data_IF_874434614001
#
_entry.id   IF_874434614001
#
_cell.length_a   1.000
_cell.length_b   1.000
_cell.length_c   1.000
_cell.angle_alpha   90.00
_cell.angle_beta   90.00
_cell.angle_gamma   90.00
#
_symmetry.space_group_name_H-M   'P 1'
#
loop_
_entity.id
_entity.type
_entity.pdbx_description
1 polymer ?
#
# COMPACT_ATOMS: atom_id res chain seq x y z
N UNK A 1 7.93 38.75 -2.32
CA UNK A 1 7.13 37.51 -1.16
C UNK A 1 8.13 36.81 -1.74
N UNK A 2 8.73 35.81 -1.69
CA UNK A 2 8.85 34.40 -1.73
C UNK A 2 8.02 33.15 -1.00
N UNK A 3 7.69 32.45 -2.32
CA UNK A 3 6.99 31.22 -2.24
C UNK A 3 7.61 30.30 -3.25
N UNK A 4 7.93 28.80 -2.06
CA UNK A 4 8.18 27.80 -2.72
C UNK A 4 7.32 26.67 -3.24
N UNK A 5 7.51 26.14 -4.08
CA UNK A 5 6.37 24.90 -4.94
C UNK A 5 7.54 23.73 -5.26
N UNK A 6 6.82 22.70 -5.51
CA UNK A 6 7.05 21.53 -5.76
C UNK A 6 6.61 21.61 -7.41
N UNK A 7 7.51 20.91 -8.10
CA UNK A 7 7.64 21.18 -9.33
C UNK A 7 8.08 20.16 -10.21
N UNK A 8 7.27 19.18 -10.74
CA UNK A 8 7.33 17.27 -11.53
C UNK A 8 7.42 17.65 -12.40
N UNK A 9 8.49 16.63 -13.31
CA UNK A 9 8.44 16.59 -14.37
C UNK A 9 9.67 17.19 -15.08
N UNK A 10 10.50 17.88 -14.40
CA UNK A 10 11.96 18.44 -14.29
C UNK A 10 13.41 17.21 -14.54
N UNK A 11 13.69 17.05 -15.43
CA UNK A 11 14.82 15.74 -16.11
C UNK A 11 16.34 16.43 -16.53
N UNK A 12 16.35 17.54 -16.73
CA UNK A 12 17.33 18.55 -17.29
C UNK A 12 18.06 19.68 -17.46
N UNK A 13 18.43 20.21 -17.69
CA UNK A 13 19.27 21.40 -17.74
C UNK A 13 18.24 22.49 -18.70
N UNK A 14 18.22 22.01 -19.51
CA UNK A 14 16.94 22.63 -20.80
C UNK A 14 15.41 23.00 -20.24
N UNK A 15 15.60 21.34 -18.83
CA UNK A 15 13.75 21.98 -18.67
C UNK A 15 13.78 23.33 -17.79
N UNK A 16 14.70 23.33 -17.05
CA UNK A 16 14.82 24.28 -15.98
C UNK A 16 14.83 25.58 -16.88
N UNK A 17 15.65 26.11 -17.83
CA UNK A 17 15.95 27.02 -18.78
C UNK A 17 14.71 27.59 -19.60
N UNK A 18 13.58 26.39 -19.86
CA UNK A 18 12.28 26.32 -20.30
C UNK A 18 11.44 26.93 -19.05
N UNK A 19 11.61 26.53 -17.98
CA UNK A 19 10.38 26.95 -16.94
C UNK A 19 10.89 28.11 -16.50
N UNK A 20 12.25 28.62 -16.22
CA UNK A 20 12.70 30.12 -16.08
C UNK A 20 11.96 30.85 -17.18
N UNK A 21 12.01 30.72 -18.23
CA UNK A 21 11.99 31.70 -19.38
C UNK A 21 9.83 31.69 -19.42
N UNK A 22 9.36 30.71 -19.43
CA UNK A 22 8.05 30.91 -19.28
C UNK A 22 7.46 31.30 -17.90
N UNK A 23 7.92 30.58 -16.57
CA UNK A 23 6.84 31.92 -15.41
C UNK A 23 7.72 33.28 -15.40
N UNK A 24 8.90 33.22 -15.45
CA UNK A 24 9.39 34.79 -15.95
C UNK A 24 8.78 35.67 -16.76
N UNK A 25 7.18 35.49 -17.64
CA UNK A 25 6.36 35.91 -18.65
C UNK A 25 5.44 36.16 -17.47
N UNK A 26 5.21 35.98 -16.62
CA UNK A 26 4.41 36.27 -15.60
C UNK A 26 4.74 37.97 -15.31
N UNK A 27 3.80 39.15 -15.18
CA UNK A 27 4.32 40.23 -14.84
C UNK A 27 4.36 40.13 -13.09
N UNK A 28 3.96 39.25 -12.32
CA UNK A 28 4.11 39.29 -10.96
C UNK A 28 5.36 38.86 -10.06
N UNK A 29 6.08 38.31 -11.18
CA UNK A 29 7.14 37.42 -10.87
C UNK A 29 8.14 37.99 -11.18
N UNK A 30 9.34 38.75 -10.07
CA UNK A 30 10.83 38.84 -10.30
C UNK A 30 12.05 37.82 -10.23
N UNK A 31 11.63 36.57 -9.99
CA UNK A 31 12.87 35.79 -10.07
C UNK A 31 12.08 34.34 -9.59
N UNK A 32 12.62 33.28 -10.15
CA UNK A 32 12.38 31.80 -11.01
C UNK A 32 14.13 31.34 -10.47
N UNK A 33 13.54 30.71 -10.03
CA UNK A 33 15.02 29.85 -9.37
C UNK A 33 14.21 28.28 -9.31
N UNK A 34 14.05 27.25 -10.55
CA UNK A 34 13.94 25.78 -10.56
C UNK A 34 15.47 25.09 -10.33
N UNK A 35 15.27 23.96 -8.91
CA UNK A 35 16.19 23.30 -9.12
C UNK A 35 15.71 21.46 -9.09
N UNK A 36 16.21 21.31 -10.37
CA UNK A 36 16.15 19.64 -10.69
C UNK A 36 16.79 18.41 -9.76
N UNK A 37 17.41 18.91 -9.12
CA UNK A 37 17.81 17.80 -7.52
C UNK A 37 16.97 17.88 -6.49
N UNK A 38 15.89 19.10 -6.18
CA UNK A 38 15.11 18.71 -5.29
C UNK A 38 13.97 18.98 -5.70
N UNK A 39 13.57 18.97 -7.06
CA UNK A 39 12.58 19.23 -7.96
C UNK A 39 11.70 20.44 -7.17
N UNK A 40 12.33 21.68 -6.58
CA UNK A 40 11.67 22.54 -6.12
C UNK A 40 11.67 24.01 -6.82
N UNK A 41 10.75 24.67 -7.15
CA UNK A 41 10.38 25.58 -7.38
C UNK A 41 10.32 27.31 -6.49
N UNK A 42 11.47 27.57 -6.61
CA UNK A 42 11.39 28.88 -5.34
C UNK A 42 10.98 30.39 -6.63
N UNK A 43 10.09 31.00 -5.95
CA UNK A 43 9.60 32.30 -7.03
C UNK A 43 9.24 32.97 -6.16
N UNK A 44 10.22 34.19 -6.63
CA UNK A 44 9.55 35.84 -5.78
C UNK A 44 8.63 37.03 -6.60
N UNK A 45 8.23 37.51 -5.95
CA UNK A 45 6.84 37.77 -6.59
C UNK A 45 6.17 38.36 -6.07
N UNK A 46 5.36 39.76 -6.56
CA UNK A 46 5.17 40.82 -5.91
C UNK A 46 3.66 40.82 -4.86
N UNK A 47 2.74 39.89 -5.71
CA UNK A 47 1.61 40.15 -5.46
C UNK A 47 1.10 38.74 -5.16
N UNK A 48 -0.15 38.26 -4.31
CA UNK A 48 -0.21 36.78 -4.54
C UNK A 48 -0.29 36.07 -5.66
N UNK A 49 0.31 34.92 -6.07
CA UNK A 49 0.07 33.96 -6.97
C UNK A 49 -0.77 32.70 -6.71
N UNK A 50 -1.81 32.67 -7.69
CA UNK A 50 -2.67 31.24 -7.39
C UNK A 50 -2.06 30.19 -7.90
N UNK A 51 -2.28 28.87 -7.84
CA UNK A 51 -1.42 27.52 -9.00
C UNK A 51 -1.74 27.62 -9.83
N UNK A 52 -3.47 28.07 -10.25
CA UNK A 52 -4.03 27.73 -11.92
C UNK A 52 -3.29 28.59 -12.40
N UNK A 53 -2.60 29.73 -12.27
CA UNK A 53 -1.77 30.62 -13.20
C UNK A 53 -0.83 30.21 -13.43
N UNK A 54 0.20 29.72 -12.44
CA UNK A 54 1.12 28.96 -12.45
C UNK A 54 0.49 28.04 -13.36
N UNK A 55 0.22 27.16 -12.60
CA UNK A 55 -0.17 26.00 -14.05
C UNK A 55 -0.47 26.45 -15.26
N UNK A 56 -1.39 27.34 -15.84
CA UNK A 56 -1.70 28.00 -16.89
C UNK A 56 -0.97 28.15 -17.57
N UNK A 57 0.48 28.94 -17.12
CA UNK A 57 1.54 29.05 -17.41
C UNK A 57 2.83 28.48 -17.94
N UNK A 58 2.12 26.80 -17.70
CA UNK A 58 3.30 25.56 -18.76
C UNK A 58 2.18 24.60 -19.15
N UNK A 59 0.58 25.42 -19.62
CA UNK A 59 -0.11 24.44 -20.30
C UNK A 59 -0.08 23.34 -21.65
N UNK A 60 1.05 24.65 -21.90
CA UNK A 60 1.46 23.83 -23.57
C UNK A 60 2.67 22.41 -23.25
N UNK A 61 2.77 22.71 -22.04
CA UNK A 61 3.73 21.36 -21.43
C UNK A 61 3.01 20.34 -20.25
N UNK A 62 2.32 19.86 -21.22
CA UNK A 62 1.24 18.32 -19.85
C UNK A 62 2.24 17.66 -19.03
N UNK A 63 3.38 17.76 -19.35
CA UNK A 63 4.59 17.04 -18.24
C UNK A 63 4.81 17.77 -17.31
N UNK A 64 4.98 19.04 -17.01
CA UNK A 64 4.91 19.70 -15.96
C UNK A 64 3.87 20.13 -15.13
N UNK A 65 4.24 19.57 -13.27
CA UNK A 65 2.84 19.57 -12.71
C UNK A 65 3.59 20.94 -11.27
N UNK A 66 3.42 21.63 -11.33
CA UNK A 66 2.98 22.50 -10.03
C UNK A 66 2.19 21.98 -9.09
N UNK A 67 2.59 21.89 -7.90
CA UNK A 67 2.23 21.50 -6.64
C UNK A 67 2.21 22.22 -5.64
N UNK A 68 1.67 23.06 -4.63
CA UNK A 68 2.24 23.12 -3.18
C UNK A 68 3.51 22.55 -2.17
N UNK A 69 3.92 23.07 -2.49
CA UNK A 69 5.15 22.82 -1.04
C UNK A 69 4.66 21.50 -0.03
N UNK A 70 4.15 20.34 0.29
CA UNK A 70 4.14 19.62 1.00
C UNK A 70 5.29 19.55 1.88
N UNK A 71 4.69 19.92 3.24
CA UNK A 71 6.30 20.18 4.32
C UNK A 71 6.40 18.72 4.35
N UNK A 72 7.19 18.69 4.31
CA UNK A 72 8.04 16.98 4.58
C UNK A 72 7.59 16.93 6.18
N UNK A 73 7.66 18.03 6.95
CA UNK A 73 7.69 18.08 8.57
C UNK A 73 5.83 16.88 8.64
N UNK A 74 4.76 16.81 7.87
CA UNK A 74 4.24 15.91 7.50
C UNK A 74 3.62 14.91 6.73
N UNK A 75 5.28 13.79 6.96
CA UNK A 75 5.27 12.56 6.48
C UNK A 75 4.62 11.94 7.33
N UNK A 76 3.23 11.15 7.22
CA UNK A 76 2.73 10.60 8.43
C UNK A 76 3.89 9.33 8.99
N UNK A 77 4.29 9.75 10.53
CA UNK A 77 5.17 8.94 11.23
C UNK A 77 4.97 7.24 10.40
N UNK A 78 5.84 6.38 10.55
CA UNK A 78 5.77 4.96 9.86
C UNK A 78 4.54 4.04 11.07
N UNK A 79 4.63 4.73 12.24
CA UNK A 79 4.07 3.79 13.27
C UNK A 79 2.26 4.39 13.40
N UNK A 80 1.93 5.67 12.85
CA UNK A 80 0.74 6.51 12.64
C UNK A 80 -0.06 5.79 11.78
N UNK A 81 0.60 5.44 10.39
CA UNK A 81 0.36 4.98 9.33
C UNK A 81 -0.08 3.66 9.20
N UNK A 82 0.56 2.54 9.77
CA UNK A 82 0.62 1.19 9.98
C UNK A 82 0.23 1.26 11.32
N UNK A 83 -0.33 1.78 12.06
CA UNK A 83 -0.90 1.24 13.56
C UNK A 83 -1.76 0.59 13.65
N UNK A 84 -3.04 0.13 12.92
CA UNK A 84 -4.06 -0.57 12.76
C UNK A 84 -3.26 -2.47 12.40
N UNK A 85 -1.89 -2.60 11.50
CA UNK A 85 -2.08 -3.71 11.20
C UNK A 85 -0.56 -3.96 12.10
N UNK A 86 -0.04 -3.26 12.79
CA UNK A 86 0.72 -3.77 13.50
C UNK A 86 -0.17 -4.01 14.58
N UNK A 87 -0.45 -3.44 14.96
CA UNK A 87 -2.00 -4.04 16.54
C UNK A 87 -2.55 -4.80 16.16
N UNK A 88 -2.82 -5.16 15.45
CA UNK A 88 -3.58 -7.03 14.48
C UNK A 88 -2.44 -8.23 14.67
N UNK A 89 -0.86 -7.69 14.41
CA UNK A 89 -0.19 -8.47 14.21
C UNK A 89 0.44 -8.66 15.53
N UNK A 90 0.35 -7.87 16.51
CA UNK A 90 0.75 -7.94 17.67
C UNK A 90 -0.61 -8.43 18.61
N UNK A 91 -1.75 -8.59 18.73
CA UNK A 91 -2.71 -9.05 18.97
C UNK A 91 -2.31 -10.95 18.92
N UNK A 92 -2.28 -11.04 17.18
CA UNK A 92 -2.35 -12.59 17.03
C UNK A 92 -1.25 -13.30 17.43
N UNK A 93 0.20 -12.87 17.40
CA UNK A 93 0.97 -13.23 18.36
C UNK A 93 0.54 -13.37 19.53
N UNK A 94 0.42 -12.19 20.13
CA UNK A 94 0.11 -12.82 21.83
C UNK A 94 -1.18 -13.92 22.01
N UNK A 95 -1.80 -14.22 21.17
CA UNK A 95 -2.64 -15.17 20.99
C UNK A 95 -2.34 -16.60 21.05
N UNK A 96 -1.34 -17.13 19.81
CA UNK A 96 -0.30 -17.39 19.29
C UNK A 96 0.18 -18.33 19.95
N UNK A 97 1.00 -16.76 21.04
CA UNK A 97 2.00 -17.65 22.28
C UNK A 97 1.25 -18.00 23.23
N UNK A 98 0.21 -17.30 24.10
CA UNK A 98 -0.69 -18.25 24.78
C UNK A 98 -1.25 -19.84 24.41
N UNK A 99 -1.29 -20.07 22.95
CA UNK A 99 -1.59 -21.26 22.85
C UNK A 99 -0.09 -22.35 22.73
N UNK A 100 0.69 -21.49 22.73
CA UNK A 100 1.61 -22.21 22.77
C UNK A 100 2.71 -22.76 24.06
N UNK A 101 2.31 -21.88 24.69
CA UNK A 101 1.94 -21.82 26.41
C UNK A 101 1.26 -22.98 26.51
N UNK A 102 -0.54 -22.69 26.28
CA UNK A 102 -1.08 -24.19 27.07
C UNK A 102 -0.77 -25.44 26.16
N UNK A 103 0.07 -25.28 25.18
CA UNK A 103 0.36 -26.91 24.38
C UNK A 103 1.04 -27.57 25.23
N UNK A 104 2.35 -26.99 25.23
CA UNK A 104 3.75 -27.47 26.10
C UNK A 104 3.82 -27.91 27.20
N UNK A 105 2.59 -27.00 28.12
CA UNK A 105 1.69 -27.59 29.18
C UNK A 105 1.25 -28.65 29.19
N UNK A 106 0.60 -29.56 28.01
CA UNK A 106 -0.30 -30.09 27.80
C UNK A 106 0.69 -31.65 27.13
N UNK A 107 2.48 -31.40 26.95
CA UNK A 107 2.89 -31.84 26.72
C UNK A 107 2.59 -32.47 24.84
N UNK A 108 1.94 -31.21 24.40
CA UNK A 108 1.96 -31.83 22.80
C UNK A 108 3.35 -31.65 22.23
N UNK A 109 3.05 -32.68 21.20
CA UNK A 109 4.17 -32.49 20.53
C UNK A 109 4.80 -31.09 19.30
N UNK A 110 5.77 -31.29 19.47
CA UNK A 110 6.11 -30.14 18.64
C UNK A 110 5.95 -29.83 17.22
N UNK A 111 5.66 -30.70 16.41
CA UNK A 111 4.83 -31.06 15.01
C UNK A 111 3.29 -30.57 15.22
N UNK A 112 2.81 -31.18 16.17
CA UNK A 112 1.23 -30.52 16.47
C UNK A 112 1.01 -28.74 17.23
N UNK A 113 2.62 -28.37 17.92
CA UNK A 113 1.62 -27.56 18.48
C UNK A 113 2.32 -26.09 17.21
N UNK A 114 3.28 -26.69 16.43
CA UNK A 114 3.91 -26.02 15.02
C UNK A 114 2.37 -25.76 14.26
N UNK A 115 1.82 -26.62 13.74
CA UNK A 115 0.72 -26.86 13.27
C UNK A 115 -0.39 -25.72 13.64
N UNK A 116 -0.89 -26.30 14.64
CA UNK A 116 -1.81 -25.52 15.42
C UNK A 116 -1.48 -24.06 15.48
N UNK A 117 -0.35 -23.65 15.83
CA UNK A 117 -0.17 -22.11 15.98
C UNK A 117 -0.25 -21.34 14.88
N UNK A 118 0.39 -21.96 13.29
CA UNK A 118 0.13 -21.67 12.09
C UNK A 118 -1.13 -21.70 11.84
N UNK A 119 -2.22 -22.76 11.85
CA UNK A 119 -3.38 -22.57 11.59
C UNK A 119 -4.31 -21.15 12.22
N UNK A 120 -3.86 -20.98 13.48
CA UNK A 120 -4.55 -19.76 14.26
C UNK A 120 -4.19 -18.43 14.40
N UNK A 121 -2.94 -18.57 13.38
CA UNK A 121 -2.19 -17.21 13.25
C UNK A 121 -2.93 -16.79 11.88
N UNK A 122 -2.50 -17.71 10.78
CA UNK A 122 -3.22 -17.79 9.60
C UNK A 122 -4.68 -17.34 9.27
N UNK A 123 -5.21 -18.22 10.34
CA UNK A 123 -6.91 -18.33 10.34
C UNK A 123 -7.53 -16.46 10.65
N UNK A 124 -6.59 -16.26 12.28
CA UNK A 124 -6.72 -15.19 12.33
C UNK A 124 -6.34 -13.49 11.76
N UNK A 125 -5.37 -13.99 11.04
CA UNK A 125 -4.96 -12.95 10.11
C UNK A 125 -6.36 -12.98 8.80
N UNK A 126 -6.36 -13.99 8.26
CA UNK A 126 -7.10 -13.86 7.21
C UNK A 126 -8.58 -13.18 7.66
N UNK A 127 -9.08 -13.66 8.28
CA UNK A 127 -10.91 -13.06 9.19
C UNK A 127 -10.29 -11.65 9.98
N UNK A 128 -9.13 -10.71 10.36
CA UNK A 128 -9.14 -9.58 10.63
C UNK A 128 -8.79 -8.87 9.03
N UNK A 129 -8.30 -9.20 8.37
CA UNK A 129 -8.13 -8.47 6.87
C UNK A 129 -8.88 -8.69 5.97
N UNK A 130 -10.06 -9.76 5.60
CA UNK A 130 -11.01 -9.63 5.25
C UNK A 130 -12.40 -8.82 6.22
N UNK A 131 -12.43 -8.63 7.38
CA UNK A 131 -13.28 -7.96 7.90
C UNK A 131 -13.00 -6.09 7.26
N UNK A 132 -12.23 -5.73 7.27
CA UNK A 132 -11.96 -4.32 6.62
C UNK A 132 -12.22 -4.21 5.40
N UNK A 133 -11.80 -5.57 4.18
CA UNK A 133 -12.38 -5.20 3.07
C UNK A 133 -13.52 -5.60 3.04
N UNK A 134 -14.52 -6.07 3.79
CA UNK A 134 -16.05 -6.30 3.47
C UNK A 134 -17.00 -5.42 4.26
N UNK A 135 -16.00 -4.27 4.76
CA UNK A 135 -16.70 -3.07 5.49
C UNK A 135 -17.04 -1.64 3.97
N UNK A 136 -16.03 -2.00 3.40
CA UNK A 136 -16.52 -1.63 1.67
C UNK A 136 -15.91 -2.44 0.79
N UNK A 137 -16.59 -3.23 0.07
CA UNK A 137 -16.39 -4.48 -0.96
C UNK A 137 -16.66 -3.61 -2.14
N UNK A 138 -17.65 -2.64 -2.16
CA UNK A 138 -17.12 -1.95 -3.76
C UNK A 138 -15.76 -1.04 -3.39
N UNK A 139 -15.39 -0.40 -3.06
CA UNK A 139 -13.86 0.58 -2.52
C UNK A 139 -12.76 -0.18 -2.53
N UNK A 140 -12.92 -1.48 -2.11
CA UNK A 140 -12.02 -2.32 -1.91
C UNK A 140 -11.40 -3.17 -3.96
N UNK A 141 -13.06 -3.69 -3.68
CA UNK A 141 -12.76 -4.00 -5.63
C UNK A 141 -12.59 -3.02 -6.60
N UNK A 142 -12.77 -1.80 -6.83
CA UNK A 142 -11.97 -0.48 -7.21
C UNK A 142 -10.65 -0.73 -7.25
N UNK A 143 -10.11 -0.21 -5.35
CA UNK A 143 -8.74 -0.21 -5.92
C UNK A 143 -7.74 -1.60 -5.87
N UNK A 144 -8.16 -2.36 -5.77
CA UNK A 144 -7.65 -3.86 -5.91
C UNK A 144 -7.29 -4.25 -7.33
N UNK A 145 -8.43 -3.94 -8.38
CA UNK A 145 -8.03 -4.12 -9.67
C UNK A 145 -6.72 -3.06 -10.01
N UNK A 146 -6.61 -2.05 -9.70
CA UNK A 146 -5.39 -0.90 -10.27
C UNK A 146 -4.47 -1.85 -9.85
N UNK A 147 -4.01 -2.94 -9.20
CA UNK A 147 -2.53 -3.96 -9.10
C UNK A 147 -2.53 -5.05 -9.15
N UNK A 148 -4.10 -5.92 -8.95
CA UNK A 148 -4.00 -7.03 -8.67
C UNK A 148 -4.23 -7.61 -10.19
N UNK A 149 -2.76 -8.57 -10.22
CA UNK A 149 -2.61 -8.95 -11.65
C UNK A 149 -4.13 -9.80 -12.19
N UNK A 150 -4.64 -10.62 -11.15
CA UNK A 150 -6.14 -11.50 -11.78
C UNK A 150 -7.56 -10.84 -11.62
N UNK A 151 -7.27 -9.41 -10.87
CA UNK A 151 -8.33 -8.31 -10.73
C UNK A 151 -8.84 -8.13 -11.61
N UNK A 152 -7.16 -7.40 -12.73
CA UNK A 152 -7.47 -6.10 -13.82
C UNK A 152 -7.72 -6.84 -14.64
N UNK A 153 -8.09 -8.43 -15.56
CA UNK A 153 -8.70 -9.42 -16.23
C UNK A 153 -9.78 -9.50 -15.58
N UNK A 154 -10.10 -10.24 -14.55
CA UNK A 154 -11.61 -10.69 -14.08
C UNK A 154 -12.33 -9.40 -12.96
N UNK A 155 -13.35 -8.64 -13.33
CA UNK A 155 -13.52 -7.71 -12.20
C UNK A 155 -14.26 -8.44 -11.32
N UNK A 156 -15.03 -9.48 -11.43
CA UNK A 156 -15.67 -10.71 -10.68
C UNK A 156 -14.84 -11.02 -9.43
N UNK A 157 -14.11 -11.05 -9.50
CA UNK A 157 -12.32 -11.79 -8.82
C UNK A 157 -12.13 -10.96 -7.60
N UNK A 158 -12.38 -9.37 -7.72
CA UNK A 158 -11.72 -8.35 -7.07
C UNK A 158 -13.20 -8.07 -6.05
N UNK A 159 -14.42 -8.35 -6.16
CA UNK A 159 -15.91 -8.34 -5.32
C UNK A 159 -15.78 -9.90 -4.46
N UNK A 160 -15.46 -10.93 -5.03
CA UNK A 160 -15.33 -11.84 -4.50
C UNK A 160 -13.96 -12.18 -3.30
N UNK A 161 -12.92 -11.86 -3.69
CA UNK A 161 -11.81 -11.61 -2.78
C UNK A 161 -11.67 -12.09 -1.52
N UNK A 162 -12.24 -10.52 -1.09
CA UNK A 162 -12.42 -10.55 0.44
C UNK A 162 -13.40 -11.71 1.38
N UNK A 163 -14.68 -12.23 0.90
CA UNK A 163 -15.59 -13.43 0.71
C UNK A 163 -13.97 -14.63 1.05
N UNK A 164 -13.42 -14.92 -0.14
CA UNK A 164 -12.54 -15.82 -0.17
C UNK A 164 -11.43 -15.52 0.98
N UNK A 165 -10.79 -14.97 1.42
CA UNK A 165 -10.16 -14.37 2.32
C UNK A 165 -10.57 -14.90 3.63
N UNK A 166 -12.01 -14.86 3.84
CA UNK A 166 -12.83 -14.87 4.62
C UNK A 166 -12.96 -16.28 5.15
N UNK A 167 -13.74 -17.18 4.54
CA UNK A 167 -13.78 -18.34 4.23
C UNK A 167 -12.68 -19.38 4.43
N UNK A 168 -11.23 -18.70 4.31
CA UNK A 168 -10.24 -19.12 4.12
C UNK A 168 -9.81 -18.98 5.57
N UNK A 169 -9.72 -18.25 6.31
CA UNK A 169 -9.80 -17.83 8.00
C UNK A 169 -10.68 -18.62 8.45
N UNK A 170 -12.28 -18.52 8.51
CA UNK A 170 -13.03 -20.15 9.05
C UNK A 170 -12.57 -21.51 8.84
N UNK A 171 -11.77 -21.66 7.49
CA UNK A 171 -11.41 -22.80 7.54
C UNK A 171 -10.19 -23.51 8.45
N UNK A 172 -9.27 -22.81 8.41
CA UNK A 172 -7.83 -22.45 9.11
C UNK A 172 -8.59 -22.60 10.98
N UNK A 173 -9.28 -21.80 10.89
CA UNK A 173 -9.74 -21.82 12.79
C UNK A 173 -10.58 -23.11 12.76
N UNK A 174 -11.15 -23.57 12.45
CA UNK A 174 -12.04 -24.75 12.41
C UNK A 174 -11.11 -25.73 12.30
N UNK A 175 -9.70 -26.12 12.32
CA UNK A 175 -9.00 -26.94 11.93
C UNK A 175 -9.01 -28.23 11.10
N UNK A 176 -9.60 -27.64 9.74
CA UNK A 176 -9.74 -28.31 8.57
C UNK A 176 -8.73 -28.38 7.79
N UNK A 177 -7.71 -29.19 8.29
CA UNK A 177 -6.35 -29.03 7.81
C UNK A 177 -6.00 -30.13 6.77
N UNK A 178 -6.86 -29.92 5.52
CA UNK A 178 -6.46 -30.21 3.94
C UNK A 178 -5.55 -29.79 3.11
N UNK A 179 -4.68 -30.50 2.69
CA UNK A 179 -3.65 -30.31 1.40
C UNK A 179 -3.99 -29.50 0.61
N UNK A 180 -5.46 -29.67 0.30
CA UNK A 180 -5.93 -29.01 -1.34
C UNK A 180 -5.99 -27.09 -0.57
N UNK A 181 -6.36 -27.20 1.19
CA UNK A 181 -6.86 -25.88 1.75
C UNK A 181 -5.44 -25.15 1.16
N UNK A 182 -4.13 -26.14 1.88
CA UNK A 182 -2.72 -24.83 1.80
C UNK A 182 -2.33 -24.79 0.37
N UNK A 183 -3.19 -25.95 -0.35
CA UNK A 183 -2.29 -25.60 -1.75
C UNK A 183 -3.47 -24.41 -2.29
N UNK A 184 -4.29 -24.14 -2.24
CA UNK A 184 -5.48 -23.24 -2.72
C UNK A 184 -4.86 -21.52 -2.11
N UNK A 185 -4.43 -21.52 -0.58
CA UNK A 185 -3.77 -20.54 -0.03
C UNK A 185 -2.80 -20.27 -0.79
N UNK A 186 -2.12 -21.08 -1.07
CA UNK A 186 -0.50 -20.81 -1.65
C UNK A 186 -0.62 -20.12 -3.09
N UNK A 187 -1.57 -20.57 -3.73
CA UNK A 187 -1.38 -19.96 -5.29
C UNK A 187 -2.31 -18.12 -5.09
N UNK A 188 -3.03 -18.65 -4.26
CA UNK A 188 -3.78 -17.24 -3.87
C UNK A 188 -2.73 -16.20 -3.32
N UNK A 189 -2.35 -16.25 -2.56
CA UNK A 189 -1.00 -15.26 -1.80
C UNK A 189 0.23 -15.02 -2.77
N UNK A 190 0.75 -16.10 -3.24
CA UNK A 190 1.31 -16.36 -4.80
C UNK A 190 0.99 -15.10 -5.58
N UNK A 191 -0.15 -15.30 -6.18
CA UNK A 191 -1.03 -14.34 -7.23
C UNK A 191 -0.75 -12.77 -6.24
N UNK A 192 -1.16 -12.81 -5.40
CA UNK A 192 -1.19 -11.33 -4.77
C UNK A 192 0.19 -10.83 -4.23
N UNK A 193 1.18 -11.58 -3.94
CA UNK A 193 2.72 -11.25 -3.77
C UNK A 193 2.90 -11.24 -5.28
N UNK A 194 3.14 -11.75 -5.93
CA UNK A 194 3.66 -11.21 -7.76
C UNK A 194 2.98 -9.62 -8.00
N UNK A 195 1.24 -9.67 -7.80
CA UNK A 195 0.57 -8.46 -7.81
C UNK A 195 1.28 -7.05 -7.11
N UNK A 196 1.50 -7.39 -5.85
CA UNK A 196 2.44 -6.01 -5.12
C UNK A 196 3.83 -6.02 -5.65
N UNK A 197 4.63 -7.12 -5.83
CA UNK A 197 5.85 -6.98 -6.59
C UNK A 197 5.69 -5.86 -7.78
N UNK A 198 4.97 -6.03 -8.45
CA UNK A 198 4.72 -6.00 -9.96
C UNK A 198 4.49 -3.98 -9.73
N UNK A 199 3.25 -3.75 -9.05
CA UNK A 199 2.64 -2.85 -8.41
C UNK A 199 3.73 -1.49 -8.08
N UNK A 200 5.14 -1.92 -7.08
CA UNK A 200 5.90 -2.00 -6.54
C UNK A 200 6.90 -1.14 -7.61
N UNK A 201 7.04 -2.31 -9.22
CA UNK A 201 8.15 -1.86 -9.50
C UNK A 201 7.80 -0.62 -10.49
N UNK A 202 6.34 -0.54 -10.67
CA UNK A 202 5.92 0.35 -11.89
C UNK A 202 5.75 1.78 -11.47
N UNK A 203 6.39 2.35 -9.77
CA UNK A 203 6.46 2.89 -9.31
C UNK A 203 5.00 4.32 -8.93
N UNK A 204 3.43 3.50 -9.65
CA UNK A 204 2.51 3.78 -9.58
C UNK A 204 2.06 4.69 -8.33
N UNK A 205 1.56 5.33 -7.88
CA UNK A 205 0.70 6.06 -6.38
C UNK A 205 -0.34 5.59 -5.87
N UNK A 206 -0.33 3.94 -5.88
CA UNK A 206 -1.63 3.12 -5.75
C UNK A 206 -1.81 3.33 -4.42
N UNK A 207 -3.19 3.37 -3.85
CA UNK A 207 -3.91 3.21 -2.35
C UNK A 207 -3.98 2.18 -2.13
N UNK A 208 -3.62 1.29 -1.01
CA UNK A 208 -3.56 -0.09 -0.42
C UNK A 208 -4.90 -0.19 -0.24
N UNK A 209 -5.75 -0.62 -0.85
CA UNK A 209 -7.17 -1.69 -1.07
C UNK A 209 -7.66 -2.24 0.30
N UNK A 210 -6.94 -2.92 1.36
CA UNK A 210 -6.53 -3.86 2.45
C UNK A 210 -7.49 -3.42 3.71
N UNK A 211 -7.25 -1.77 4.01
CA UNK A 211 -8.13 -1.22 5.18
C UNK A 211 -9.31 -0.62 5.14
N UNK A 212 -10.16 -1.12 3.66
CA UNK A 212 -11.04 -0.14 3.19
C UNK A 212 -10.99 1.22 3.06
N UNK A 213 -12.44 1.67 2.74
CA UNK A 213 -12.11 3.34 1.94
C UNK A 213 -11.56 4.33 3.08
N UNK A 214 -11.75 4.00 4.46
CA UNK A 214 -10.87 4.97 5.25
C UNK A 214 -9.05 5.06 5.90
N UNK A 215 -8.42 4.24 5.41
CA UNK A 215 -6.83 4.40 5.38
C UNK A 215 -6.38 4.20 4.36
N UNK A 216 -5.45 5.17 4.12
CA UNK A 216 -4.87 5.56 2.73
C UNK A 216 -3.62 4.82 2.93
N UNK A 217 -3.08 3.68 3.18
CA UNK A 217 -1.99 2.88 3.41
C UNK A 217 -1.60 3.17 1.65
N UNK A 218 0.05 3.40 1.54
CA UNK A 218 0.38 2.62 0.05
C UNK A 218 0.86 1.38 0.12
N UNK A 219 0.07 0.52 -1.22
CA UNK A 219 0.94 -0.91 -1.27
C UNK A 219 2.53 -0.54 -1.27
N UNK A 220 2.94 -1.21 -0.06
CA UNK A 220 4.56 -1.43 0.21
C UNK A 220 4.71 -2.45 1.01
N UNK A 221 6.28 -2.12 1.60
CA UNK A 221 6.83 -3.47 2.14
C UNK A 221 6.41 -4.56 3.48
N UNK A 222 5.38 -3.74 4.00
CA UNK A 222 3.91 -4.44 4.74
C UNK A 222 3.21 -5.52 4.08
N UNK A 223 2.71 -4.99 3.11
CA UNK A 223 2.18 -5.90 2.30
C UNK A 223 2.52 -7.37 1.56
N UNK A 224 4.18 -6.67 1.02
CA UNK A 224 4.90 -8.22 1.06
C UNK A 224 5.05 -8.88 1.81
N UNK A 225 5.70 -8.39 2.84
CA UNK A 225 6.06 -9.44 3.97
C UNK A 225 4.57 -9.91 4.50
N UNK A 226 3.42 -9.38 4.59
CA UNK A 226 2.01 -10.62 4.94
C UNK A 226 2.04 -11.55 3.77
N UNK A 227 2.33 -11.00 2.85
CA UNK A 227 1.74 -12.25 1.35
C UNK A 227 2.71 -12.98 1.80
N UNK A 228 4.14 -12.66 1.78
CA UNK A 228 5.15 -13.29 1.81
C UNK A 228 5.36 -14.34 2.97
N UNK A 229 4.93 -13.88 4.05
CA UNK A 229 4.39 -14.97 5.52
C UNK A 229 3.60 -16.41 5.48
N UNK A 230 2.51 -15.71 4.48
CA UNK A 230 1.15 -16.57 4.33
C UNK A 230 1.57 -17.71 3.46
N UNK A 231 1.87 -17.29 2.77
CA UNK A 231 2.16 -18.00 1.81
C UNK A 231 3.46 -19.18 2.23
N UNK A 232 4.56 -19.05 3.05
CA UNK A 232 5.37 -19.48 3.35
C UNK A 232 4.86 -20.45 4.38
N UNK A 233 4.44 -19.74 5.26
CA UNK A 233 3.22 -21.12 6.43
C UNK A 233 2.27 -21.97 5.48
N UNK A 234 2.06 -21.09 4.58
CA UNK A 234 0.97 -22.45 3.41
C UNK A 234 2.08 -23.43 3.01
N UNK A 235 3.13 -23.02 2.79
CA UNK A 235 3.98 -24.25 2.01
C UNK A 235 4.26 -25.20 3.11
N UNK A 236 4.93 -24.52 4.13
CA UNK A 236 5.47 -25.72 5.14
C UNK A 236 3.97 -26.64 5.52
N UNK A 237 3.01 -26.22 5.66
CA UNK A 237 2.32 -26.88 6.45
C UNK A 237 1.83 -28.03 5.08
N UNK A 238 2.29 -28.08 4.26
CA UNK A 238 2.16 -28.82 2.75
C UNK A 238 2.96 -30.08 3.32
N UNK A 239 4.22 -29.80 4.08
CA UNK A 239 5.07 -31.20 4.42
C UNK A 239 4.74 -31.30 5.87
#
# INVERSE_FOLDING_TARGET
MVTEYTLLGMTCSSCVALIKTRLKTIPQIELVEPDITTQRLKITHTSALTLETLQQALADFPKYSIQTLVNEANKPHFLTTYKPVLLIFTLLVLCCCIDVWNLVKQQATMAFTINHVMRVFMGGFFISFSFFKLLDVRGFASRFKTYDALAMYIPVWALCYPFIECALGLLYLSAFNTMALHVFTALIMLSGLIGVILAMRLSQPIQCACLGAGFNLPVGNVTLVENGLMLLMSLLMMI
#
